data_IF_953729327163
#
_entry.id   IF_953729327163
#
_cell.length_a   1.000
_cell.length_b   1.000
_cell.length_c   1.000
_cell.angle_alpha   90.00
_cell.angle_beta   90.00
_cell.angle_gamma   90.00
#
_symmetry.space_group_name_H-M   'P 1'
#
loop_
_entity.id
_entity.type
_entity.pdbx_description
1 polymer ?
#
# COMPACT_ATOMS: atom_id res chain seq x y z
N UNK A 1 -38.39 -37.26 35.54
CA UNK A 1 -37.69 -36.29 36.27
C UNK A 1 -37.73 -34.75 35.64
N UNK A 2 -37.79 -33.55 35.89
CA UNK A 2 -38.37 -32.31 35.09
C UNK A 2 -36.94 -32.05 34.30
N UNK A 3 -37.22 -31.51 32.71
CA UNK A 3 -35.87 -30.71 31.92
C UNK A 3 -36.27 -29.14 33.01
N UNK A 4 -35.00 -28.81 33.36
CA UNK A 4 -35.43 -26.84 32.95
C UNK A 4 -35.11 -26.17 32.06
N UNK A 5 -35.88 -25.58 31.76
CA UNK A 5 -36.42 -24.53 30.91
C UNK A 5 -35.42 -23.32 31.17
N UNK A 6 -34.38 -22.75 30.22
CA UNK A 6 -33.60 -21.34 30.19
C UNK A 6 -33.85 -20.38 28.99
N UNK A 7 -34.98 -19.28 29.40
CA UNK A 7 -35.10 -17.96 28.25
C UNK A 7 -34.11 -18.00 27.35
N UNK A 8 -34.76 -17.90 26.40
CA UNK A 8 -33.72 -16.76 25.49
C UNK A 8 -35.05 -15.88 24.56
N UNK A 9 -34.57 -14.76 25.51
CA UNK A 9 -35.36 -13.18 24.82
C UNK A 9 -34.99 -13.15 23.27
N UNK A 10 -35.71 -13.46 22.48
CA UNK A 10 -35.19 -12.95 21.16
C UNK A 10 -35.56 -11.31 20.94
N UNK A 11 -34.64 -10.62 21.25
CA UNK A 11 -34.46 -9.37 20.87
C UNK A 11 -34.32 -9.03 18.94
N UNK A 12 -35.55 -9.17 18.22
CA UNK A 12 -35.82 -8.84 16.83
C UNK A 12 -35.64 -7.13 16.81
N UNK A 13 -34.18 -6.73 16.43
CA UNK A 13 -33.89 -5.17 16.13
C UNK A 13 -34.14 -5.37 14.82
N UNK A 14 -35.34 -4.93 14.25
CA UNK A 14 -35.44 -4.53 12.80
C UNK A 14 -34.71 -3.20 12.72
N UNK A 15 -33.41 -3.02 12.24
CA UNK A 15 -32.75 -2.30 11.76
C UNK A 15 -33.29 -1.05 10.15
N UNK A 16 -34.75 -0.70 10.38
CA UNK A 16 -34.62 0.03 9.39
C UNK A 16 -33.57 0.89 9.35
N UNK A 17 -32.96 1.31 8.54
CA UNK A 17 -31.89 2.62 8.68
C UNK A 17 -32.04 2.77 6.85
N UNK A 18 -32.64 3.11 6.26
CA UNK A 18 -32.81 3.94 5.25
C UNK A 18 -32.36 5.80 5.65
N UNK A 19 -31.07 5.79 5.98
CA UNK A 19 -30.71 7.03 6.43
C UNK A 19 -29.29 7.38 5.14
N UNK A 20 -29.85 7.64 4.46
CA UNK A 20 -29.07 9.35 3.64
C UNK A 20 -27.80 9.68 3.97
N UNK A 21 -26.93 8.55 4.69
CA UNK A 21 -25.50 8.91 5.47
C UNK A 21 -24.72 9.57 4.50
N UNK A 22 -24.48 10.81 4.87
CA UNK A 22 -23.54 12.03 4.24
C UNK A 22 -21.99 11.27 4.62
N UNK A 23 -21.60 10.34 3.60
CA UNK A 23 -20.58 10.32 3.41
C UNK A 23 -19.03 11.02 4.56
N UNK A 24 -18.47 10.67 5.67
CA UNK A 24 -17.73 11.70 6.34
C UNK A 24 -16.29 12.04 5.46
N UNK A 25 -16.16 13.31 4.85
CA UNK A 25 -15.26 13.71 4.78
C UNK A 25 -13.93 14.36 5.83
N UNK A 26 -13.00 13.71 5.77
CA UNK A 26 -11.97 13.90 6.74
C UNK A 26 -10.93 14.89 6.39
N UNK A 27 -10.83 14.57 5.07
CA UNK A 27 -10.27 16.60 4.78
C UNK A 27 -10.04 16.60 3.03
N UNK A 28 -10.73 18.02 2.85
CA UNK A 28 -11.20 18.34 2.16
C UNK A 28 -10.42 19.49 1.06
N UNK A 29 -9.88 19.77 0.09
CA UNK A 29 -8.98 20.72 -0.58
C UNK A 29 -9.24 20.81 -1.88
N UNK A 30 -8.75 21.92 -2.66
CA UNK A 30 -9.09 22.43 -3.72
C UNK A 30 -7.91 23.05 -4.60
N UNK A 31 -7.97 21.66 -5.66
CA UNK A 31 -6.34 22.23 -6.65
C UNK A 31 -6.46 22.40 -8.49
N UNK A 32 -6.27 23.65 -8.59
CA UNK A 32 -5.99 24.42 -9.91
C UNK A 32 -5.21 24.27 -10.87
N UNK A 33 -5.24 23.31 -11.62
CA UNK A 33 -4.80 22.89 -13.17
C UNK A 33 -4.55 24.43 -14.04
N UNK A 34 -3.28 24.75 -14.27
CA UNK A 34 -2.87 25.41 -15.21
C UNK A 34 -3.37 24.79 -16.66
N UNK A 35 -4.58 24.92 -17.42
CA UNK A 35 -4.88 24.19 -18.87
C UNK A 35 -6.04 25.43 -19.31
N UNK A 36 -5.40 25.00 -20.76
CA UNK A 36 -6.30 25.47 -21.56
C UNK A 36 -7.91 26.02 -21.39
N UNK A 37 -8.43 24.71 -20.74
CA UNK A 37 -10.09 25.21 -19.68
C UNK A 37 -9.43 25.40 -18.30
N UNK A 38 -10.50 26.59 -18.10
CA UNK A 38 -10.37 26.71 -16.22
C UNK A 38 -10.70 25.13 -15.23
N UNK A 39 -10.24 24.23 -15.28
CA UNK A 39 -10.45 22.82 -14.56
C UNK A 39 -9.89 23.10 -13.41
N UNK A 40 -10.69 22.67 -12.36
CA UNK A 40 -10.33 22.44 -10.92
C UNK A 40 -10.48 21.28 -10.79
N UNK A 41 -9.89 20.94 -9.36
CA UNK A 41 -10.15 19.56 -8.80
C UNK A 41 -10.32 19.95 -7.59
N UNK A 42 -11.45 18.96 -7.13
CA UNK A 42 -11.92 19.04 -5.95
C UNK A 42 -11.62 17.52 -5.20
N UNK A 43 -10.69 17.43 -4.13
CA UNK A 43 -10.00 16.37 -3.29
C UNK A 43 -10.66 15.99 -2.52
N UNK A 44 -11.25 15.08 -1.84
CA UNK A 44 -12.05 14.62 -0.93
C UNK A 44 -11.22 13.31 -0.44
N UNK A 45 -10.96 13.06 0.80
CA UNK A 45 -10.81 11.89 1.99
C UNK A 45 -11.67 11.81 2.41
N UNK A 46 -12.08 10.46 2.30
CA UNK A 46 -13.30 9.72 2.76
C UNK A 46 -12.25 8.63 3.32
N UNK A 47 -13.70 8.25 4.25
CA UNK A 47 -13.50 6.31 4.58
C UNK A 47 -13.45 5.57 4.19
N UNK A 48 -14.25 5.63 2.58
CA UNK A 48 -14.04 4.80 1.39
C UNK A 48 -13.14 4.87 0.50
N UNK A 49 -12.29 6.36 0.26
CA UNK A 49 -10.47 6.53 0.00
C UNK A 49 -10.73 8.41 -0.41
N UNK A 50 -9.98 8.17 -1.29
CA UNK A 50 -9.95 9.22 -1.94
C UNK A 50 -10.50 9.71 -3.51
N UNK A 51 -11.26 10.60 -3.12
CA UNK A 51 -12.40 11.32 -4.12
C UNK A 51 -11.58 12.03 -4.87
N UNK A 52 -11.29 11.90 -6.49
CA UNK A 52 -10.87 13.42 -7.15
C UNK A 52 -12.42 13.84 -8.21
N UNK A 53 -12.29 15.04 -8.05
CA UNK A 53 -12.88 15.67 -8.70
C UNK A 53 -12.85 16.52 -9.56
N UNK A 54 -13.23 16.41 -10.83
CA UNK A 54 -12.79 17.26 -11.57
C UNK A 54 -14.34 17.88 -12.18
N UNK A 55 -13.68 19.60 -11.99
CA UNK A 55 -15.05 20.92 -12.32
C UNK A 55 -14.31 21.41 -13.08
N UNK A 56 -15.33 21.16 -14.54
CA UNK A 56 -15.47 22.15 -15.55
C UNK A 56 -16.57 22.64 -15.74
N UNK A 57 -16.59 23.98 -16.82
CA UNK A 57 -17.48 25.25 -16.46
C UNK A 57 -19.15 23.81 -17.14
N UNK A 58 -18.83 23.25 -17.97
CA UNK A 58 -20.32 22.34 -18.05
C UNK A 58 -20.44 20.86 -17.95
N UNK A 59 -19.27 21.11 -17.01
CA UNK A 59 -19.47 19.19 -16.23
C UNK A 59 -18.58 18.54 -15.43
N UNK A 60 -18.56 17.85 -14.64
CA UNK A 60 -18.58 16.98 -13.18
C UNK A 60 -17.96 15.92 -13.35
N UNK A 61 -16.70 15.33 -13.19
CA UNK A 61 -16.55 14.22 -13.16
C UNK A 61 -15.62 13.47 -12.02
N UNK A 62 -16.32 12.92 -10.90
CA UNK A 62 -15.94 12.33 -9.81
C UNK A 62 -15.23 10.82 -10.05
N UNK A 63 -14.19 11.09 -9.64
CA UNK A 63 -13.35 9.19 -9.79
C UNK A 63 -12.59 9.11 -8.32
N UNK A 64 -13.23 8.06 -7.91
CA UNK A 64 -12.44 7.80 -6.44
C UNK A 64 -11.20 6.48 -6.49
N UNK A 65 -10.54 6.48 -5.72
CA UNK A 65 -9.22 5.31 -5.84
C UNK A 65 -10.17 4.67 -4.32
N UNK A 66 -9.85 3.66 -4.30
CA UNK A 66 -10.53 3.23 -2.50
C UNK A 66 -9.02 2.74 -1.87
N UNK A 67 -9.35 3.27 -0.68
CA UNK A 67 -8.42 3.10 0.43
C UNK A 67 -8.02 1.65 0.12
N UNK A 68 -8.26 0.66 0.24
CA UNK A 68 -7.83 -0.64 0.02
C UNK A 68 -6.71 -0.84 -1.33
N UNK A 69 -6.29 0.24 -2.38
CA UNK A 69 -6.06 0.54 -3.10
C UNK A 69 -4.67 1.06 -3.33
N UNK A 70 -4.83 2.07 -2.03
CA UNK A 70 -3.55 2.71 -1.64
C UNK A 70 -2.70 2.01 -0.55
N UNK A 71 -1.23 2.28 -1.25
CA UNK A 71 -0.35 1.37 -0.76
C UNK A 71 0.55 2.26 0.30
N UNK A 72 0.42 3.66 0.11
CA UNK A 72 1.08 4.50 0.93
C UNK A 72 1.22 5.90 0.47
N UNK A 73 2.10 6.54 1.03
CA UNK A 73 2.25 8.13 0.26
C UNK A 73 3.24 8.35 1.05
N UNK A 74 3.57 9.69 0.03
CA UNK A 74 4.98 10.65 0.76
C UNK A 74 5.17 12.04 0.14
N UNK A 75 5.49 12.54 1.01
CA UNK A 75 5.39 14.10 0.90
C UNK A 75 7.29 14.35 0.63
N UNK A 76 7.25 15.06 -0.73
CA UNK A 76 8.82 15.56 -0.94
C UNK A 76 8.68 17.01 -1.40
N UNK A 77 9.41 17.83 -1.25
CA UNK A 77 10.20 19.28 -1.54
C UNK A 77 10.82 18.89 -3.25
N UNK A 78 10.47 19.44 -4.62
CA UNK A 78 11.01 19.90 -5.56
C UNK A 78 12.92 19.29 -5.33
N UNK A 79 13.57 18.73 -6.70
CA UNK A 79 14.83 18.18 -5.97
C UNK A 79 16.03 18.27 -7.48
N UNK A 80 16.83 19.48 -7.05
CA UNK A 80 17.81 19.75 -7.84
C UNK A 80 18.20 18.59 -8.67
N UNK A 81 18.98 18.39 -9.90
CA UNK A 81 19.78 18.02 -10.36
C UNK A 81 21.38 18.54 -10.15
N UNK A 82 21.44 18.26 -9.80
CA UNK A 82 23.59 18.79 -9.93
C UNK A 82 24.00 18.54 -10.90
N UNK A 83 24.40 19.59 -11.73
CA UNK A 83 25.40 20.16 -13.15
C UNK A 83 26.32 19.14 -12.79
N UNK A 84 26.56 17.65 -13.19
CA UNK A 84 27.99 17.00 -13.19
C UNK A 84 27.85 15.99 -12.51
N UNK A 85 26.83 15.95 -11.79
CA UNK A 85 26.29 14.02 -10.83
C UNK A 85 25.77 13.36 -12.15
N UNK A 86 26.86 11.93 -12.60
CA UNK A 86 26.23 10.88 -12.99
C UNK A 86 25.43 10.46 -12.80
N UNK A 87 24.46 10.26 -13.57
CA UNK A 87 22.91 9.74 -13.14
C UNK A 87 23.14 8.04 -11.86
N UNK A 88 22.35 8.79 -10.59
CA UNK A 88 22.52 7.90 -9.69
C UNK A 88 20.99 6.97 -10.42
N UNK A 89 21.58 5.47 -10.45
CA UNK A 89 21.32 4.08 -10.91
C UNK A 89 20.35 3.91 -10.12
N UNK A 90 19.15 4.57 -10.40
CA UNK A 90 17.74 3.92 -9.41
C UNK A 90 16.74 4.76 -9.72
N UNK A 91 16.99 5.13 -11.38
CA UNK A 91 15.29 6.04 -11.58
C UNK A 91 15.21 5.08 -13.21
N UNK A 92 15.88 4.53 -13.48
CA UNK A 92 15.17 3.61 -14.85
C UNK A 92 14.76 2.24 -14.70
N UNK A 93 13.36 2.31 -14.62
CA UNK A 93 12.39 1.30 -15.13
C UNK A 93 10.94 1.83 -14.81
N UNK A 94 10.17 2.01 -15.29
CA UNK A 94 8.38 2.18 -15.44
C UNK A 94 8.33 3.39 -16.22
N UNK A 95 8.00 3.62 -17.78
CA UNK A 95 7.01 4.13 -18.38
C UNK A 95 5.11 3.38 -18.30
N UNK A 96 4.62 3.82 -18.02
CA UNK A 96 3.11 3.20 -17.79
C UNK A 96 2.14 4.40 -17.93
N UNK A 97 0.66 4.61 -18.32
CA UNK A 97 0.33 5.60 -18.61
C UNK A 97 -0.78 6.29 -17.35
N UNK A 98 -0.08 7.71 -17.11
CA UNK A 98 -0.44 8.33 -15.77
C UNK A 98 -1.60 9.38 -16.00
N UNK A 99 -2.93 8.72 -14.46
CA UNK A 99 -3.50 9.83 -14.78
C UNK A 99 -2.81 11.51 -13.87
N UNK A 100 -2.29 12.42 -14.46
CA UNK A 100 -1.77 13.17 -14.50
C UNK A 100 -2.90 14.78 -13.64
N UNK A 101 -2.70 15.06 -12.44
CA UNK A 101 -3.64 16.00 -12.03
C UNK A 101 -2.52 17.63 -11.92
N UNK A 102 -0.78 16.99 -12.63
CA UNK A 102 -0.40 18.53 -13.27
C UNK A 102 0.73 17.81 -13.98
N UNK A 103 0.86 18.43 -14.74
CA UNK A 103 1.45 17.76 -16.26
C UNK A 103 3.73 17.58 -15.70
N UNK A 104 3.64 16.53 -16.18
CA UNK A 104 5.31 16.28 -15.97
C UNK A 104 6.32 17.03 -16.52
N UNK A 105 5.60 17.97 -17.43
CA UNK A 105 6.66 18.67 -18.35
C UNK A 105 6.93 20.12 -17.91
N UNK A 106 7.21 20.24 -16.23
CA UNK A 106 8.03 21.17 -15.97
C UNK A 106 8.91 20.53 -15.26
N UNK A 107 10.15 20.23 -16.66
CA UNK A 107 11.77 19.80 -16.22
C UNK A 107 12.65 21.14 -15.53
N UNK A 108 12.32 22.06 -15.08
CA UNK A 108 12.92 23.17 -14.53
C UNK A 108 12.52 23.91 -12.96
N UNK A 109 14.00 23.41 -12.63
CA UNK A 109 14.12 23.47 -11.02
C UNK A 109 13.88 25.31 -10.59
N UNK A 110 12.56 25.26 -10.09
CA UNK A 110 12.74 27.25 -9.64
C UNK A 110 13.04 26.88 -8.09
N UNK A 111 13.94 27.98 -7.72
CA UNK A 111 14.62 27.80 -6.11
C UNK A 111 13.41 29.09 -5.19
N UNK A 112 12.50 29.52 -5.91
CA UNK A 112 11.35 30.09 -5.89
C UNK A 112 10.11 28.98 -5.67
N UNK A 113 9.77 27.88 -6.18
CA UNK A 113 8.97 26.77 -5.78
C UNK A 113 8.58 26.51 -4.04
N UNK A 114 8.14 27.43 -3.30
CA UNK A 114 7.68 27.29 -2.29
C UNK A 114 6.39 26.44 -2.08
N UNK A 115 6.24 25.43 -3.19
CA UNK A 115 5.37 23.96 -2.85
C UNK A 115 5.22 23.11 -2.20
N UNK A 116 4.76 22.02 -1.87
CA UNK A 116 4.87 20.69 -1.31
C UNK A 116 4.30 20.01 -2.05
N UNK A 117 5.25 18.78 -2.02
CA UNK A 117 4.09 17.65 -2.91
C UNK A 117 4.17 16.64 -2.09
N UNK A 118 2.56 15.99 -2.34
CA UNK A 118 2.32 14.71 -1.59
C UNK A 118 2.01 13.91 -3.25
N UNK A 119 3.08 12.67 -2.32
CA UNK A 119 2.96 11.60 -3.73
C UNK A 119 1.91 10.14 -2.94
N UNK A 120 0.81 9.60 -3.73
CA UNK A 120 -0.01 8.80 -2.89
C UNK A 120 0.06 7.75 -4.11
N UNK A 121 0.28 6.34 -3.78
CA UNK A 121 0.23 5.14 -4.47
C UNK A 121 -0.39 4.28 -4.18
N UNK A 122 -1.08 3.89 -5.10
CA UNK A 122 -1.96 3.27 -5.44
C UNK A 122 -2.06 2.20 -6.65
N UNK A 123 -2.76 0.84 -6.61
CA UNK A 123 -2.87 -0.42 -7.21
C UNK A 123 -4.02 -0.77 -7.38
N UNK A 124 -4.45 0.34 -8.39
CA UNK A 124 -6.19 0.28 -8.83
C UNK A 124 -6.10 -1.10 -9.65
N UNK A 125 -7.49 -2.13 -9.55
CA UNK A 125 -7.74 -2.79 -10.56
C UNK A 125 -8.80 -2.49 -11.93
N UNK A 126 -8.13 -2.87 -12.96
CA UNK A 126 -8.00 -2.69 -13.80
C UNK A 126 -8.69 -3.83 -14.83
N UNK A 127 -9.82 -3.43 -15.85
CA UNK A 127 -10.48 -4.53 -16.45
C UNK A 127 -9.74 -4.65 -17.77
N UNK A 128 -9.03 -5.49 -17.80
CA UNK A 128 -8.13 -5.86 -19.33
C UNK A 128 -9.55 -6.63 -20.39
N UNK A 129 -9.23 -6.72 -21.83
CA UNK A 129 -10.15 -7.65 -22.55
C UNK A 129 -10.00 -8.96 -21.99
N UNK A 130 -8.94 -9.44 -21.60
CA UNK A 130 -8.36 -10.97 -21.34
C UNK A 130 -8.53 -11.06 -19.63
N UNK A 131 -8.21 -10.38 -19.02
CA UNK A 131 -7.63 -9.98 -17.59
C UNK A 131 -8.05 -9.10 -16.95
N UNK A 132 -8.42 -9.76 -15.59
CA UNK A 132 -8.13 -8.34 -14.18
C UNK A 132 -6.68 -8.33 -13.96
N UNK A 133 -6.18 -7.36 -13.87
CA UNK A 133 -4.94 -6.85 -13.29
C UNK A 133 -5.06 -5.19 -12.72
N UNK A 134 -4.00 -5.50 -11.56
CA UNK A 134 -3.86 -4.13 -11.05
C UNK A 134 -3.09 -3.46 -11.52
N UNK A 135 -2.83 -2.33 -12.02
CA UNK A 135 -1.71 -1.24 -12.52
C UNK A 135 -1.74 -0.43 -11.27
N UNK A 136 -0.49 0.26 -11.00
CA UNK A 136 0.38 1.43 -10.36
C UNK A 136 -0.42 2.22 -10.70
N UNK A 137 -0.67 3.30 -9.86
CA UNK A 137 -1.10 4.57 -10.49
C UNK A 137 -0.46 5.75 -9.19
N UNK A 138 0.11 6.37 -9.91
CA UNK A 138 0.25 7.79 -8.88
C UNK A 138 -0.55 9.08 -9.00
N UNK A 139 -1.01 9.43 -7.74
CA UNK A 139 -1.34 10.82 -7.47
C UNK A 139 -1.04 11.53 -6.87
N UNK A 140 0.03 12.91 -7.67
CA UNK A 140 0.41 13.64 -7.14
C UNK A 140 -0.51 14.98 -6.86
N UNK A 141 -0.48 15.42 -5.13
CA UNK A 141 -1.05 16.60 -4.69
C UNK A 141 0.23 17.53 -4.86
N UNK A 142 -0.28 19.16 -5.15
CA UNK A 142 0.56 20.32 -5.08
C UNK A 142 -0.06 21.22 -4.15
N UNK A 143 0.69 21.60 -2.84
CA UNK A 143 0.11 22.16 -1.93
C UNK A 143 1.05 23.47 -2.14
N UNK A 144 0.05 24.60 -2.16
CA UNK A 144 0.71 25.80 -2.81
C UNK A 144 0.19 27.17 -2.55
N UNK A 145 -1.07 26.87 -1.26
CA UNK A 145 -1.57 27.88 -0.56
C UNK A 145 -1.20 29.03 0.42
N UNK A 146 0.16 28.59 0.57
CA UNK A 146 1.01 29.49 1.46
C UNK A 146 2.20 29.96 1.19
N UNK A 147 2.69 31.28 1.43
CA UNK A 147 3.89 32.11 0.70
C UNK A 147 5.40 31.37 1.56
N UNK A 148 5.00 30.03 2.41
CA UNK A 148 6.32 29.56 2.89
C UNK A 148 6.02 28.11 2.53
N UNK A 149 7.11 27.18 1.94
CA UNK A 149 7.06 26.09 1.78
C UNK A 149 6.86 25.14 3.40
N UNK A 150 7.13 25.93 4.34
CA UNK A 150 6.90 24.88 5.54
C UNK A 150 5.11 24.88 5.74
N UNK A 151 4.78 26.12 5.80
CA UNK A 151 3.34 25.72 5.36
C UNK A 151 2.35 24.70 4.62
N UNK A 152 3.05 24.61 3.32
CA UNK A 152 3.02 23.78 2.29
C UNK A 152 2.92 22.56 2.74
N UNK A 153 3.96 22.23 3.15
CA UNK A 153 4.50 21.14 3.83
C UNK A 153 4.09 20.50 4.64
N UNK A 154 3.66 21.55 6.26
CA UNK A 154 2.25 21.39 6.91
C UNK A 154 1.31 20.20 6.79
N UNK A 155 0.72 21.35 5.71
CA UNK A 155 -0.55 20.44 5.48
C UNK A 155 -0.28 19.23 4.08
N UNK A 156 0.47 19.43 3.35
CA UNK A 156 0.99 18.14 2.69
C UNK A 156 1.27 17.27 4.00
N UNK A 157 2.23 16.82 5.06
CA UNK A 157 2.42 16.44 6.58
C UNK A 157 0.76 15.69 6.94
N UNK A 158 -0.05 16.81 6.70
CA UNK A 158 -1.41 16.58 8.02
C UNK A 158 -2.19 15.56 6.77
N UNK A 159 -2.18 15.86 5.24
CA UNK A 159 -3.22 14.59 4.36
C UNK A 159 -2.30 13.71 4.52
N UNK A 160 -1.01 13.22 4.68
CA UNK A 160 -0.23 12.26 4.65
C UNK A 160 -0.29 11.44 6.04
N UNK A 161 -0.44 11.97 6.95
CA UNK A 161 -1.22 11.26 8.24
C UNK A 161 -1.86 10.83 8.34
N UNK A 162 -3.16 11.59 7.93
CA UNK A 162 -4.45 10.65 7.61
C UNK A 162 -4.87 9.87 6.77
N UNK A 163 -4.08 9.79 5.73
CA UNK A 163 -3.83 8.78 4.98
C UNK A 163 -3.44 7.63 5.38
N UNK A 164 -2.16 7.71 6.37
CA UNK A 164 -1.67 6.59 7.12
C UNK A 164 -2.39 5.90 8.03
N UNK A 165 -3.30 6.78 9.03
CA UNK A 165 -4.36 6.54 10.21
C UNK A 165 -5.12 5.97 9.72
N UNK A 166 -5.91 6.14 8.73
CA UNK A 166 -7.07 5.50 7.80
C UNK A 166 -6.54 4.09 7.39
N UNK A 167 -5.24 3.83 6.69
CA UNK A 167 -4.89 2.72 6.15
C UNK A 167 -4.30 1.67 7.32
N UNK A 168 -3.70 2.21 8.16
CA UNK A 168 -3.63 1.60 9.51
C UNK A 168 -4.88 1.24 10.60
N UNK A 169 -6.34 1.46 10.05
CA UNK A 169 -7.11 1.61 10.87
C UNK A 169 -7.52 2.01 12.18
N UNK A 170 -6.46 3.27 12.35
CA UNK A 170 -6.24 4.28 13.64
C UNK A 170 -7.16 5.69 13.96
N UNK A 171 -6.99 5.73 15.06
CA UNK A 171 -7.61 7.13 15.07
C UNK A 171 -7.18 8.24 14.35
N UNK A 172 -7.52 9.06 13.65
CA UNK A 172 -6.55 10.15 13.51
C UNK A 172 -5.83 10.85 14.34
N UNK A 173 -4.57 10.96 13.84
CA UNK A 173 -3.45 11.90 14.90
C UNK A 173 -2.73 12.89 14.06
N UNK A 174 -2.05 13.66 14.71
CA UNK A 174 -1.14 14.62 14.15
C UNK A 174 -0.09 13.82 14.06
N UNK A 175 -0.02 13.09 14.53
CA UNK A 175 1.60 11.73 14.61
C UNK A 175 1.83 10.69 13.40
N UNK A 176 2.43 10.63 12.73
CA UNK A 176 2.49 9.07 12.07
C UNK A 176 2.31 7.67 12.85
N UNK A 177 1.52 6.98 12.35
CA UNK A 177 1.67 5.67 13.11
C UNK A 177 2.56 5.19 12.87
N UNK A 178 3.47 4.73 14.18
CA UNK A 178 4.34 3.96 14.20
C UNK A 178 4.45 2.13 14.01
N UNK A 179 4.82 1.46 13.33
CA UNK A 179 5.11 0.21 13.00
C UNK A 179 6.29 -0.35 13.58
N UNK A 180 6.81 -0.75 14.50
CA UNK A 180 8.17 -1.21 14.68
C UNK A 180 8.42 -2.41 14.49
N UNK A 181 7.80 -3.47 13.65
CA UNK A 181 8.16 -4.19 13.33
C UNK A 181 7.93 -4.62 12.41
N UNK A 182 9.34 -5.71 11.32
CA UNK A 182 9.13 -5.08 10.60
C UNK A 182 8.71 -6.72 9.72
N UNK A 183 8.96 -6.88 8.38
CA UNK A 183 8.74 -8.28 7.69
C UNK A 183 9.76 -9.28 8.01
N UNK A 184 9.61 -10.56 7.99
CA UNK A 184 10.64 -11.11 7.76
C UNK A 184 10.30 -11.88 6.56
N UNK A 185 11.10 -12.03 5.79
CA UNK A 185 11.12 -12.14 4.10
C UNK A 185 12.27 -13.63 4.02
N UNK A 186 11.97 -14.42 3.90
CA UNK A 186 12.47 -15.78 3.35
C UNK A 186 12.36 -15.89 1.64
N UNK A 187 13.28 -15.68 1.15
CA UNK A 187 13.50 -16.02 -0.48
C UNK A 187 14.61 -17.32 -0.86
N UNK A 188 14.23 -17.82 -1.55
CA UNK A 188 14.73 -18.88 -2.20
C UNK A 188 15.20 -18.45 -3.95
N UNK A 189 16.39 -18.17 -4.18
CA UNK A 189 16.83 -17.48 -5.16
C UNK A 189 17.00 -18.01 -6.34
N UNK A 190 16.97 -19.64 -5.85
CA UNK A 190 16.67 -20.73 -7.16
C UNK A 190 15.57 -21.04 -7.57
N UNK A 191 14.24 -20.47 -7.05
CA UNK A 191 13.23 -20.74 -7.31
C UNK A 191 12.94 -20.17 -8.46
N UNK A 192 11.62 -20.97 -9.39
CA UNK A 192 11.43 -21.05 -10.73
C UNK A 192 12.44 -20.81 -12.06
N UNK A 193 13.10 -20.11 -12.87
CA UNK A 193 13.71 -20.01 -13.50
C UNK A 193 15.08 -19.57 -12.83
N UNK A 194 15.73 -19.21 -11.63
CA UNK A 194 16.49 -18.87 -10.82
C UNK A 194 16.45 -17.23 -10.50
N UNK A 195 14.95 -16.59 -10.91
CA UNK A 195 15.14 -15.47 -10.61
C UNK A 195 14.54 -14.72 -9.58
N UNK A 196 13.96 -15.63 -9.03
CA UNK A 196 13.28 -15.19 -7.72
C UNK A 196 14.02 -13.87 -7.17
N UNK A 197 15.44 -13.40 -7.15
CA UNK A 197 15.84 -12.54 -6.08
C UNK A 197 15.66 -11.56 -6.79
N UNK A 198 16.12 -11.44 -8.63
CA UNK A 198 15.53 -10.11 -9.44
C UNK A 198 14.35 -9.65 -9.45
N UNK A 199 13.18 -10.79 -9.44
CA UNK A 199 12.07 -10.32 -9.45
C UNK A 199 11.93 -9.71 -7.95
N UNK A 200 12.28 -10.18 -6.94
CA UNK A 200 12.09 -9.53 -6.00
C UNK A 200 12.99 -7.79 -5.49
N UNK A 201 14.18 -7.52 -6.16
CA UNK A 201 14.11 -6.23 -6.30
C UNK A 201 13.74 -5.45 -7.80
N UNK A 202 13.53 -6.02 -8.50
CA UNK A 202 12.26 -5.34 -9.37
C UNK A 202 11.09 -4.96 -9.59
N UNK A 203 10.30 -5.73 -8.53
CA UNK A 203 8.81 -5.89 -8.64
C UNK A 203 8.93 -5.60 -7.32
N UNK A 204 9.13 -6.16 -5.83
CA UNK A 204 8.49 -6.43 -4.79
C UNK A 204 9.27 -5.34 -3.90
N UNK A 205 10.01 -4.98 -4.14
CA UNK A 205 10.82 -4.18 -3.02
C UNK A 205 10.21 -2.88 -3.16
N UNK A 206 10.54 -2.28 -4.53
CA UNK A 206 9.62 -1.02 -4.83
C UNK A 206 8.29 -0.85 -3.91
N UNK A 207 7.73 -2.23 -4.39
CA UNK A 207 6.03 -1.66 -3.52
C UNK A 207 6.58 -1.83 -1.90
N UNK A 208 7.19 -2.13 -1.42
CA UNK A 208 7.21 -2.18 0.25
C UNK A 208 8.19 -0.96 0.53
N UNK A 209 8.88 -0.53 -0.72
CA UNK A 209 9.24 0.79 0.30
C UNK A 209 8.22 2.10 0.06
N UNK A 210 7.20 2.25 -1.21
CA UNK A 210 5.97 2.92 -1.41
C UNK A 210 5.39 2.98 -0.21
N UNK A 211 5.24 1.66 0.09
CA UNK A 211 4.24 1.76 1.39
C UNK A 211 4.87 1.59 2.85
N UNK A 212 6.28 2.12 2.59
CA UNK A 212 7.14 2.50 3.49
C UNK A 212 6.90 1.32 4.37
N UNK A 213 7.52 0.06 4.09
CA UNK A 213 6.88 -1.15 5.05
C UNK A 213 8.65 -1.96 5.25
N UNK A 214 9.37 -1.66 6.73
CA UNK A 214 10.47 -2.31 6.74
C UNK A 214 10.43 -3.49 7.01
N UNK A 215 11.70 -4.25 5.94
CA UNK A 215 11.85 -5.74 5.95
C UNK A 215 13.27 -6.10 6.19
N UNK A 216 13.02 -7.36 7.06
CA UNK A 216 14.65 -8.30 6.96
C UNK A 216 14.63 -9.30 5.85
N UNK A 217 15.74 -9.16 5.23
CA UNK A 217 15.70 -10.18 3.97
C UNK A 217 16.95 -11.45 4.27
N UNK A 218 16.31 -12.49 3.96
CA UNK A 218 17.13 -13.82 4.67
C UNK A 218 16.94 -14.69 3.06
N UNK A 219 18.19 -14.72 2.56
CA UNK A 219 18.38 -15.67 1.28
C UNK A 219 18.72 -16.70 1.81
N UNK A 220 17.82 -18.35 1.55
CA UNK A 220 18.49 -19.52 1.56
C UNK A 220 19.13 -20.15 1.15
N UNK A 221 20.03 -20.75 1.90
CA UNK A 221 21.25 -21.62 0.99
C UNK A 221 21.14 -22.87 0.61
N UNK A 222 20.21 -23.72 1.48
CA UNK A 222 20.08 -24.97 1.15
C UNK A 222 18.68 -25.62 1.70
N UNK A 223 18.44 -26.69 0.93
CA UNK A 223 16.96 -27.12 1.24
C UNK A 223 16.70 -27.00 2.93
N UNK A 224 15.57 -27.02 3.34
CA UNK A 224 14.82 -26.91 5.04
C UNK A 224 15.33 -25.91 5.56
N UNK A 225 16.49 -25.01 5.09
CA UNK A 225 16.60 -23.93 5.93
C UNK A 225 16.08 -22.89 6.18
N UNK A 226 14.35 -22.74 5.45
CA UNK A 226 13.80 -21.69 5.86
C UNK A 226 12.95 -22.21 7.38
N UNK A 227 12.94 -23.86 6.98
CA UNK A 227 12.48 -24.72 8.59
C UNK A 227 13.28 -24.60 9.73
N UNK A 228 14.78 -24.50 9.90
CA UNK A 228 15.49 -23.85 10.81
C UNK A 228 15.51 -22.83 11.11
N UNK A 229 15.38 -22.30 10.21
CA UNK A 229 15.51 -20.51 10.57
C UNK A 229 14.11 -20.25 11.55
N UNK A 230 12.84 -20.41 10.79
CA UNK A 230 11.71 -20.21 11.43
C UNK A 230 11.33 -21.02 12.79
N UNK A 231 11.88 -22.27 12.96
CA UNK A 231 12.08 -23.46 14.33
C UNK A 231 12.58 -22.56 15.49
N UNK A 232 13.86 -21.68 15.20
CA UNK A 232 15.08 -21.58 15.85
C UNK A 232 14.59 -20.21 16.30
N UNK A 233 14.23 -19.21 15.59
CA UNK A 233 14.27 -17.85 15.85
C UNK A 233 12.89 -17.17 16.49
N UNK A 234 13.40 -15.75 17.18
CA UNK A 234 12.12 -15.79 17.59
C UNK A 234 11.08 -14.92 16.66
N UNK A 235 10.27 -15.56 16.38
CA UNK A 235 9.39 -14.94 15.42
C UNK A 235 8.48 -13.61 15.60
N UNK A 236 8.51 -13.74 16.86
CA UNK A 236 7.40 -12.35 17.09
C UNK A 236 7.77 -11.01 17.59
N UNK A 237 9.27 -11.00 16.92
CA UNK A 237 10.11 -10.05 16.73
C UNK A 237 9.63 -9.41 15.17
N UNK A 238 8.70 -10.36 14.19
CA UNK A 238 8.37 -9.66 12.89
C UNK A 238 6.96 -9.77 13.09
N UNK A 239 6.29 -8.58 12.33
CA UNK A 239 4.71 -8.30 12.03
C UNK A 239 4.05 -9.42 11.03
N UNK A 240 5.37 -10.35 10.60
CA UNK A 240 4.43 -11.80 9.61
C UNK A 240 5.77 -12.15 8.81
N UNK A 241 5.59 -13.39 8.25
CA UNK A 241 6.51 -13.61 7.13
C UNK A 241 6.20 -13.82 5.74
N UNK A 242 7.13 -13.24 4.90
CA UNK A 242 6.93 -13.36 3.37
C UNK A 242 7.71 -14.71 3.21
N UNK A 243 7.07 -15.51 2.20
CA UNK A 243 7.68 -16.56 1.45
C UNK A 243 7.92 -15.95 0.01
N UNK A 244 9.09 -15.99 -0.59
CA UNK A 244 9.46 -15.95 -1.85
C UNK A 244 10.13 -16.79 -2.35
N UNK A 245 9.15 -17.35 -3.40
CA UNK A 245 9.65 -18.64 -4.17
C UNK A 245 8.46 -19.54 -4.40
N UNK A 246 8.65 -20.61 -4.70
CA UNK A 246 7.49 -21.67 -4.84
C UNK A 246 6.48 -22.35 -3.43
N UNK A 247 5.37 -22.96 -3.87
CA UNK A 247 4.77 -23.54 -2.47
C UNK A 247 6.03 -23.83 -1.64
N UNK A 248 7.33 -24.68 -2.15
CA UNK A 248 7.77 -25.56 -1.00
C UNK A 248 8.64 -24.21 -0.19
N UNK A 249 8.91 -23.19 -0.33
CA UNK A 249 9.24 -22.49 0.45
C UNK A 249 8.31 -22.08 1.73
N UNK A 250 7.30 -21.96 1.60
CA UNK A 250 6.22 -21.89 2.28
C UNK A 250 6.13 -23.15 3.14
N UNK A 251 6.27 -24.23 2.50
CA UNK A 251 5.67 -25.34 2.92
C UNK A 251 6.83 -26.15 4.03
N UNK A 252 8.33 -25.46 4.25
CA UNK A 252 9.37 -25.57 4.74
C UNK A 252 8.80 -24.48 5.79
N UNK A 253 8.60 -23.51 6.26
CA UNK A 253 8.06 -22.20 6.35
C UNK A 253 7.28 -22.87 7.77
N UNK A 254 6.03 -23.15 7.39
CA UNK A 254 5.09 -24.21 8.15
C UNK A 254 5.60 -25.47 8.62
N UNK A 255 6.30 -26.08 8.32
CA UNK A 255 6.92 -27.10 9.03
C UNK A 255 7.48 -26.66 10.07
N UNK A 256 8.41 -25.57 9.52
CA UNK A 256 9.62 -24.71 11.41
C UNK A 256 8.55 -24.34 12.15
N UNK A 257 7.02 -23.75 11.86
CA UNK A 257 6.70 -23.22 12.69
C UNK A 257 5.46 -24.33 13.80
N UNK A 258 5.13 -25.47 12.76
CA UNK A 258 4.58 -26.58 13.74
C UNK A 258 5.61 -27.42 14.49
N UNK A 259 6.77 -26.81 14.30
CA UNK A 259 8.14 -28.06 15.28
C UNK A 259 8.56 -27.01 16.53
N UNK A 260 7.54 -25.92 16.38
CA UNK A 260 7.77 -24.70 17.63
C UNK A 260 6.57 -25.32 18.93
N UNK A 261 7.60 -25.15 19.97
CA UNK A 261 6.73 -25.76 21.61
C UNK A 261 5.53 -24.48 21.54
N UNK A 262 5.49 -23.06 21.08
CA UNK A 262 4.89 -22.67 20.71
C UNK A 262 3.60 -22.56 19.46
N UNK A 263 3.31 -23.31 18.90
CA UNK A 263 3.84 -23.77 17.15
C UNK A 263 1.99 -22.70 17.02
N UNK A 264 1.10 -23.14 17.98
CA UNK A 264 0.05 -22.83 17.96
C UNK A 264 -0.73 -21.43 18.19
N UNK A 265 0.34 -20.45 19.37
CA UNK A 265 0.59 -19.07 19.39
C UNK A 265 0.97 -18.31 18.21
N UNK A 266 2.19 -18.85 17.55
CA UNK A 266 2.46 -18.71 16.39
C UNK A 266 1.75 -18.28 15.21
N UNK A 267 1.40 -19.60 15.00
CA UNK A 267 0.23 -19.25 13.72
C UNK A 267 -0.86 -18.61 14.04
N UNK A 268 -1.52 -18.18 15.22
CA UNK A 268 -1.94 -16.97 15.28
C UNK A 268 -1.86 -16.35 15.27
N UNK A 269 -0.77 -15.35 15.49
CA UNK A 269 -0.28 -14.06 15.85
C UNK A 269 0.52 -13.73 14.83
N UNK A 270 1.23 -14.64 13.71
CA UNK A 270 2.34 -14.29 12.62
C UNK A 270 1.60 -14.65 11.04
N UNK A 271 1.03 -13.75 10.99
CA UNK A 271 0.78 -13.75 9.39
C UNK A 271 1.68 -14.38 8.48
N UNK A 272 1.15 -15.21 7.79
CA UNK A 272 1.89 -15.77 6.63
C UNK A 272 1.45 -15.12 5.12
N UNK A 273 2.44 -15.37 4.58
CA UNK A 273 2.07 -14.21 3.16
C UNK A 273 3.20 -15.38 1.75
N UNK A 274 2.83 -15.65 0.51
CA UNK A 274 3.61 -15.92 -0.30
C UNK A 274 3.57 -15.45 -1.77
N UNK A 275 4.71 -15.23 -1.98
CA UNK A 275 4.93 -13.91 -2.90
C UNK A 275 5.50 -15.20 -4.46
N UNK A 276 5.14 -15.42 -5.33
CA UNK A 276 4.84 -16.66 -6.47
C UNK A 276 5.87 -16.21 -7.24
N UNK A 277 7.32 -17.09 -6.62
CA UNK A 277 8.35 -16.90 -7.99
C UNK A 277 9.00 -17.85 -8.07
N UNK A 278 8.00 -19.40 -8.18
CA UNK A 278 8.14 -20.68 -8.16
C UNK A 278 7.87 -20.94 -9.62
N UNK A 279 8.23 -22.18 -10.28
CA UNK A 279 7.51 -22.61 -11.41
C UNK A 279 6.19 -23.17 -10.88
N UNK A 280 6.04 -23.78 -9.86
CA UNK A 280 4.32 -24.12 -8.95
C UNK A 280 4.13 -23.14 -8.02
N UNK A 281 2.92 -22.63 -8.26
CA UNK A 281 2.47 -21.35 -7.18
C UNK A 281 0.90 -21.95 -7.30
N UNK A 282 0.38 -22.66 -6.82
CA UNK A 282 -0.87 -23.20 -6.94
C UNK A 282 -1.91 -22.64 -5.70
N UNK A 283 -0.53 -22.47 -4.65
CA UNK A 283 -1.23 -21.94 -3.38
C UNK A 283 -1.94 -19.87 -3.92
N UNK A 284 -0.67 -19.53 -4.22
CA UNK A 284 -1.13 -17.80 -4.28
C UNK A 284 -1.81 -17.81 -5.15
N UNK A 285 -1.84 -18.80 -6.47
CA UNK A 285 -2.86 -18.47 -7.08
C UNK A 285 -4.33 -18.82 -6.52
N UNK A 286 -4.46 -19.31 -5.68
CA UNK A 286 -5.97 -20.05 -5.17
C UNK A 286 -6.20 -18.84 -4.11
N UNK A 287 -5.39 -18.64 -3.43
CA UNK A 287 -5.40 -17.32 -2.66
C UNK A 287 -5.96 -16.08 -3.58
N UNK A 288 -5.02 -15.30 -4.48
CA UNK A 288 -5.66 -14.53 -5.24
C UNK A 288 -6.84 -15.10 -6.41
N UNK A 289 -7.02 -16.01 -6.10
CA UNK A 289 -8.61 -16.03 -6.88
C UNK A 289 -9.54 -15.36 -6.04
N UNK A 290 -9.42 -16.34 -4.89
CA UNK A 290 -10.54 -15.86 -3.62
C UNK A 290 -11.02 -14.77 -3.00
N UNK A 291 -9.82 -13.84 -3.19
CA UNK A 291 -9.45 -12.45 -2.54
C UNK A 291 -9.44 -11.61 -4.43
N UNK A 292 -10.18 -11.49 -5.21
CA UNK A 292 -10.55 -10.60 -6.18
C UNK A 292 -11.79 -9.29 -6.20
#
# INVERSE_FOLDING_TARGET
MAEPKLSKDVYNVKSDDNSDTKEHIYLEETFYILSKKKSVFRVRLTSRGLSLIKETDDSSKEQTILLRDIIGSKCMRSKRRRVGARSCICSSLVGHPQLKVVDENSGDLDENDISAYLYIYAYNLKRSRRSLKRERTTITLRFRSYDKYEDNNREAQKWRTTIKCLLADQPISYTLPQNDKKLLILLNPKSGPGKARELFQTKVAPILQEADTPYDLHVTKYAQYAREFVRTRNVYAWRGIVAVGGDGVLFEILNGMFERLDWHQALSEVPLAILPCGSGNGLARTICHHFK
#
